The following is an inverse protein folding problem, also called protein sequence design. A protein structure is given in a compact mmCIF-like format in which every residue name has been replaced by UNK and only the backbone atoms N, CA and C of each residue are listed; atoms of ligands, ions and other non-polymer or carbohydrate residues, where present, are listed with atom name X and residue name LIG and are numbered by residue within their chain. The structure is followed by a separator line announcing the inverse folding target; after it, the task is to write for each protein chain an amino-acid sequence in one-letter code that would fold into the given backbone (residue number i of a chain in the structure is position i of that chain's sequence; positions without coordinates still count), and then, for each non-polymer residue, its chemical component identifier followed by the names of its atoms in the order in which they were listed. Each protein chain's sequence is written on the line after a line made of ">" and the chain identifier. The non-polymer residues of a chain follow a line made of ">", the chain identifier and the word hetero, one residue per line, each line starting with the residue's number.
data_IF_947638392800
#
_entry.id   IF_947638392800
#
_cell.length_a   1.000
_cell.length_b   1.000
_cell.length_c   1.000
_cell.angle_alpha   90.00
_cell.angle_beta   90.00
_cell.angle_gamma   90.00
#
_symmetry.space_group_name_H-M   'P 1'
#
loop_
_entity.id
_entity.type
_entity.pdbx_description
1 polymer ?
#
# COMPACT_ATOMS: atom_id res chain seq x y z
N UNK A 1 21.78 -9.36 -12.06
CA UNK A 1 21.86 -10.07 -11.05
C UNK A 1 19.82 -10.52 -10.64
N UNK A 2 20.05 -11.75 -10.01
CA UNK A 2 18.55 -12.02 -9.28
C UNK A 2 18.55 -12.11 -8.16
N UNK A 3 17.80 -11.97 -7.40
CA UNK A 3 17.86 -12.13 -5.86
C UNK A 3 16.40 -12.50 -5.86
N UNK A 4 16.06 -13.47 -4.75
CA UNK A 4 14.81 -14.38 -4.58
C UNK A 4 14.86 -14.38 -3.26
N UNK A 5 13.55 -14.73 -2.78
CA UNK A 5 13.59 -14.81 -0.88
C UNK A 5 12.06 -15.16 -1.08
N UNK A 6 11.94 -15.48 0.65
CA UNK A 6 11.02 -16.17 1.05
C UNK A 6 10.79 -15.83 2.47
N UNK A 7 9.74 -15.29 3.25
CA UNK A 7 9.39 -15.61 4.44
C UNK A 7 8.17 -16.59 4.71
N UNK A 8 8.56 -16.72 5.80
CA UNK A 8 7.33 -18.33 6.02
C UNK A 8 6.84 -17.58 7.64
N UNK A 9 5.80 -17.33 8.02
CA UNK A 9 5.39 -16.63 8.79
C UNK A 9 4.23 -17.70 9.98
N UNK A 10 3.94 -17.63 11.02
CA UNK A 10 2.95 -18.34 12.28
C UNK A 10 2.66 -17.52 12.81
N UNK A 11 0.81 -16.80 12.78
CA UNK A 11 0.55 -16.13 13.82
C UNK A 11 -0.79 -17.01 14.24
N UNK A 12 -0.61 -16.03 15.47
CA UNK A 12 -1.45 -16.69 16.55
C UNK A 12 -3.21 -16.66 15.98
N UNK A 13 -3.42 -16.17 15.14
CA UNK A 13 -5.15 -15.22 14.99
C UNK A 13 -4.90 -16.09 13.48
N UNK A 14 -3.89 -16.57 12.74
CA UNK A 14 -4.28 -17.49 12.03
C UNK A 14 -3.88 -18.75 11.68
N UNK A 15 -4.62 -19.70 11.24
CA UNK A 15 -4.74 -21.17 11.32
C UNK A 15 -3.76 -21.20 10.21
N UNK A 16 -3.32 -21.19 9.28
CA UNK A 16 -2.13 -21.28 7.89
C UNK A 16 -0.95 -20.49 8.36
N UNK A 17 -0.07 -21.42 8.08
CA UNK A 17 1.09 -20.52 7.61
C UNK A 17 1.39 -19.64 6.70
N UNK A 18 1.98 -18.47 6.75
CA UNK A 18 1.75 -17.46 5.38
C UNK A 18 3.41 -17.32 4.58
N UNK A 19 3.06 -17.61 3.77
CA UNK A 19 4.17 -17.98 2.59
C UNK A 19 4.27 -16.04 2.24
N UNK A 20 5.45 -15.45 1.93
CA UNK A 20 5.62 -14.03 1.70
C UNK A 20 6.87 -14.15 0.19
N UNK A 21 6.79 -14.28 -0.80
CA UNK A 21 7.57 -14.65 -1.80
C UNK A 21 7.62 -13.11 -2.32
N UNK A 22 9.36 -13.27 -2.49
CA UNK A 22 9.85 -11.59 -2.96
C UNK A 22 11.36 -12.08 -4.23
N UNK A 23 11.16 -11.49 -5.25
CA UNK A 23 12.16 -11.77 -6.16
C UNK A 23 12.57 -10.12 -7.01
N UNK A 24 13.96 -9.69 -7.11
CA UNK A 24 14.17 -8.97 -8.12
C UNK A 24 15.34 -9.23 -8.96
N UNK A 25 14.20 -8.44 -10.11
CA UNK A 25 15.76 -8.62 -10.77
C UNK A 25 16.40 -7.27 -11.55
N UNK A 26 18.16 -7.21 -11.74
CA UNK A 26 18.70 -5.86 -12.19
C UNK A 26 19.29 -6.17 -13.19
N UNK A 27 19.23 -5.42 -14.15
CA UNK A 27 19.97 -5.51 -15.29
C UNK A 27 20.69 -3.97 -15.99
N UNK A 28 21.74 -4.76 -15.94
CA UNK A 28 22.71 -2.95 -16.25
C UNK A 28 23.24 -3.18 -17.70
N UNK A 29 22.26 -2.76 -18.74
CA UNK A 29 22.63 -2.48 -20.52
C UNK A 29 23.79 -1.89 -20.37
N UNK A 30 24.20 -0.52 -19.39
CA UNK A 30 25.29 -0.30 -20.02
C UNK A 30 25.83 0.15 -18.51
N UNK A 31 26.73 1.15 -18.11
CA UNK A 31 27.39 1.48 -16.62
C UNK A 31 25.94 2.71 -16.24
N UNK A 32 25.51 3.32 -17.43
CA UNK A 32 24.63 4.42 -16.93
C UNK A 32 23.57 4.22 -16.42
N UNK A 33 22.78 2.94 -17.23
CA UNK A 33 21.45 2.49 -17.12
C UNK A 33 21.42 1.16 -16.40
N UNK A 34 20.35 1.60 -15.34
CA UNK A 34 19.89 0.36 -14.16
C UNK A 34 18.50 0.35 -14.63
N UNK A 35 18.12 -1.29 -14.83
CA UNK A 35 16.79 -1.30 -14.93
C UNK A 35 16.52 -2.35 -13.70
N UNK A 36 15.54 -2.43 -13.14
CA UNK A 36 15.01 -3.45 -12.04
C UNK A 36 13.80 -3.79 -12.30
N UNK A 37 13.39 -4.89 -12.21
CA UNK A 37 12.25 -5.53 -11.68
C UNK A 37 11.73 -6.13 -10.40
N UNK A 38 10.63 -5.62 -9.67
CA UNK A 38 10.29 -6.32 -8.53
C UNK A 38 9.45 -6.69 -8.16
N UNK A 39 9.07 -8.33 -7.50
CA UNK A 39 8.02 -8.38 -7.03
C UNK A 39 7.65 -8.63 -5.77
N UNK A 40 7.15 -8.42 -5.17
CA UNK A 40 6.72 -8.79 -3.18
C UNK A 40 5.69 -9.63 -3.19
N UNK A 41 5.33 -9.75 -2.21
CA UNK A 41 4.45 -10.40 -0.89
C UNK A 41 4.46 -10.08 0.03
N UNK A 42 3.57 -9.75 1.29
CA UNK A 42 3.14 -9.36 2.34
C UNK A 42 1.50 -9.38 2.94
N UNK A 43 1.33 -9.56 4.15
CA UNK A 43 0.02 -9.78 4.55
C UNK A 43 0.01 -8.92 5.94
N UNK A 44 -1.21 -8.53 6.40
CA UNK A 44 -1.04 -7.90 7.75
C UNK A 44 -1.99 -9.02 8.31
N UNK A 45 -1.79 -9.21 9.61
CA UNK A 45 -2.82 -10.31 10.42
C UNK A 45 -3.98 -9.50 10.98
N UNK A 46 -5.20 -10.18 11.16
CA UNK A 46 -5.86 -9.75 12.59
C UNK A 46 -5.21 -9.34 12.97
N UNK A 47 -5.63 -8.12 13.97
CA UNK A 47 -5.05 -7.08 15.12
C UNK A 47 -6.57 -7.53 16.29
N UNK A 48 -5.96 -7.52 17.43
CA UNK A 48 -7.14 -7.01 18.38
C UNK A 48 -6.93 -5.68 18.83
N UNK A 49 -5.88 -4.86 18.59
CA UNK A 49 -6.26 -3.49 18.93
C UNK A 49 -5.52 -2.89 17.72
N UNK A 50 -6.24 -2.43 17.08
CA UNK A 50 -5.97 -1.12 16.01
C UNK A 50 -5.73 0.16 16.05
N UNK A 51 -5.46 1.01 15.04
CA UNK A 51 -5.38 2.15 14.86
C UNK A 51 -7.25 2.77 15.00
N UNK A 52 -7.77 2.02 14.95
CA UNK A 52 -8.94 2.15 14.27
C UNK A 52 -10.05 2.85 16.46
N UNK A 53 -8.90 2.10 17.15
CA UNK A 53 -9.76 2.08 18.42
C UNK A 53 -9.68 3.20 18.97
N UNK A 54 -8.14 4.20 18.66
CA UNK A 54 -7.94 5.81 18.63
C UNK A 54 -9.71 6.58 17.85
N UNK A 55 -10.44 6.87 18.80
CA UNK A 55 -11.32 7.41 18.29
C UNK A 55 -12.55 7.79 17.11
N UNK A 56 -13.34 6.83 17.48
CA UNK A 56 -14.96 7.58 16.86
C UNK A 56 -15.43 8.37 17.90
N UNK A 57 -15.10 8.86 19.03
CA UNK A 57 -15.74 9.93 20.01
C UNK A 57 -16.00 11.23 19.58
N UNK A 58 -16.62 11.01 18.03
CA UNK A 58 -17.23 12.50 17.81
C UNK A 58 -18.82 11.90 17.58
N UNK A 59 -19.45 12.66 19.40
CA UNK A 59 -20.51 12.55 19.20
C UNK A 59 -20.54 11.77 20.83
N UNK A 60 -19.56 11.61 21.45
CA UNK A 60 -20.07 10.65 23.05
C UNK A 60 -20.46 9.23 23.39
N UNK A 61 -20.35 8.82 21.99
CA UNK A 61 -20.72 7.33 21.99
C UNK A 61 -19.76 6.18 21.47
N UNK A 62 -19.61 5.68 22.65
CA UNK A 62 -18.18 4.34 22.25
C UNK A 62 -18.98 3.25 21.77
N UNK A 63 -18.36 2.49 20.52
CA UNK A 63 -18.72 2.01 20.14
C UNK A 63 -17.33 0.62 19.96
N UNK A 64 -17.93 -0.02 20.61
CA UNK A 64 -16.90 -1.54 20.70
C UNK A 64 -16.57 -2.16 19.06
N UNK A 65 -15.11 -2.55 18.80
CA UNK A 65 -14.63 -3.32 17.69
C UNK A 65 -14.89 -4.50 17.96
N UNK A 66 -15.71 -5.98 17.16
CA UNK A 66 -15.30 -6.93 17.42
C UNK A 66 -15.15 -7.11 16.12
N UNK A 67 -14.56 -8.48 16.00
CA UNK A 67 -14.30 -9.31 14.83
C UNK A 67 -14.72 -10.61 14.12
N UNK A 68 -15.08 -10.89 13.16
CA UNK A 68 -15.97 -11.65 12.71
C UNK A 68 -15.17 -13.17 12.85
N UNK A 69 -15.93 -14.19 13.49
CA UNK A 69 -14.98 -15.31 14.28
C UNK A 69 -13.96 -15.87 12.58
N UNK A 70 -14.01 -15.66 11.39
CA UNK A 70 -13.23 -16.47 10.48
C UNK A 70 -12.33 -14.96 9.34
N UNK A 71 -12.19 -14.02 10.13
CA UNK A 71 -11.38 -13.30 9.70
C UNK A 71 -9.89 -13.33 9.41
N UNK A 72 -10.17 -13.31 8.28
CA UNK A 72 -8.31 -13.98 7.55
C UNK A 72 -7.94 -12.60 7.45
N UNK A 73 -6.40 -13.12 7.26
CA UNK A 73 -5.51 -12.16 7.10
C UNK A 73 -5.35 -11.20 5.78
N UNK A 74 -5.24 -10.06 5.63
CA UNK A 74 -5.32 -8.95 4.61
C UNK A 74 -3.86 -9.33 3.58
N UNK A 75 -3.67 -9.65 2.29
CA UNK A 75 -2.89 -9.84 1.69
C UNK A 75 -2.40 -8.86 0.50
N UNK A 76 -0.79 -8.69 0.33
CA UNK A 76 -0.91 -7.65 -0.61
C UNK A 76 -0.13 -8.28 -1.62
N UNK A 77 0.08 -7.86 -2.58
CA UNK A 77 1.01 -8.77 -4.10
C UNK A 77 1.29 -7.01 -4.48
N UNK A 78 2.55 -7.03 -4.70
CA UNK A 78 3.38 -5.66 -5.69
C UNK A 78 4.04 -6.28 -6.31
N UNK A 79 4.21 -5.41 -7.65
CA UNK A 79 5.11 -5.21 -8.45
C UNK A 79 5.68 -4.03 -9.10
N UNK A 80 6.44 -3.64 -9.30
CA UNK A 80 7.67 -2.40 -9.87
C UNK A 80 8.69 -3.00 -10.68
N UNK A 81 8.29 -1.63 -11.58
CA UNK A 81 9.25 -1.79 -12.77
C UNK A 81 10.07 -0.33 -12.64
N UNK A 82 11.37 -0.26 -13.03
CA UNK A 82 12.35 1.33 -13.18
C UNK A 82 13.45 1.25 -13.98
N UNK A 83 13.40 2.15 -14.23
CA UNK A 83 14.88 2.73 -14.96
C UNK A 83 15.39 3.80 -14.19
N UNK A 84 16.57 3.56 -14.19
CA UNK A 84 17.76 4.65 -13.45
C UNK A 84 18.70 4.98 -14.60
N UNK A 85 18.79 6.11 -14.86
CA UNK A 85 19.34 6.35 -15.84
C UNK A 85 20.46 7.81 -15.75
N UNK A 86 21.37 7.22 -15.87
CA UNK A 86 22.94 8.65 -14.99
C UNK A 86 23.74 9.14 -16.36
N UNK A 87 23.93 10.22 -16.08
CA UNK A 87 24.49 10.93 -17.13
C UNK A 87 25.29 11.80 -16.85
N UNK A 88 26.61 12.30 -17.11
CA UNK A 88 27.56 12.88 -16.44
C UNK A 88 27.90 14.11 -17.69
N UNK A 89 28.15 15.07 -17.87
CA UNK A 89 28.67 16.12 -18.41
C UNK A 89 28.98 17.39 -18.00
N UNK A 90 30.43 17.26 -18.27
CA UNK A 90 31.39 18.30 -17.18
C UNK A 90 31.63 18.16 -15.84
N UNK A 91 31.28 19.23 -15.24
CA UNK A 91 30.79 19.68 -14.06
C UNK A 91 29.73 18.98 -13.45
N UNK A 92 28.33 18.23 -13.73
CA UNK A 92 27.47 17.90 -13.84
C UNK A 92 27.44 16.50 -14.12
N UNK A 93 26.40 16.09 -13.46
CA UNK A 93 26.07 14.36 -12.59
C UNK A 93 24.55 15.09 -13.01
N UNK A 94 23.49 13.90 -13.59
CA UNK A 94 22.59 13.78 -13.29
C UNK A 94 22.12 13.03 -13.18
N UNK A 95 21.25 12.23 -12.56
CA UNK A 95 20.15 10.98 -12.51
C UNK A 95 18.54 11.42 -12.77
N UNK A 96 18.10 10.24 -13.06
CA UNK A 96 16.55 10.45 -14.02
C UNK A 96 16.62 8.96 -13.55
N UNK A 97 15.07 9.05 -12.64
CA UNK A 97 14.63 7.76 -12.48
C UNK A 97 12.97 7.73 -12.87
N UNK A 98 12.72 6.85 -13.63
CA UNK A 98 11.31 6.42 -13.84
C UNK A 98 10.98 4.55 -12.98
N UNK A 99 9.65 4.69 -12.27
CA UNK A 99 9.49 3.84 -11.90
C UNK A 99 7.46 3.79 -12.10
N UNK A 100 7.19 2.28 -12.61
CA UNK A 100 5.76 2.02 -12.30
C UNK A 100 5.60 1.05 -11.14
N UNK A 101 4.36 1.16 -11.13
CA UNK A 101 3.81 0.40 -9.88
C UNK A 101 2.71 -0.17 -9.81
N UNK A 102 2.68 -1.41 -9.42
CA UNK A 102 0.86 -1.47 -9.15
C UNK A 102 1.13 -2.73 -8.04
N UNK A 103 0.02 -2.13 -7.21
CA UNK A 103 0.09 -3.25 -5.94
C UNK A 103 -1.32 -3.62 -5.87
N UNK A 104 -1.99 -4.80 -5.45
CA UNK A 104 -3.25 -5.69 -5.16
C UNK A 104 -3.15 -5.47 -3.96
N UNK A 105 -4.30 -5.57 -3.12
CA UNK A 105 -5.03 -6.00 -1.65
C UNK A 105 -6.02 -6.79 -2.14
N UNK A 106 -6.23 -8.09 -1.44
CA UNK A 106 -7.23 -8.73 -1.08
C UNK A 106 -7.50 -9.24 0.23
N UNK A 107 -9.14 -9.47 0.54
CA UNK A 107 -9.52 -9.45 1.64
C UNK A 107 -8.57 -8.38 2.62
N UNK A 108 -8.95 -6.96 2.54
CA UNK A 108 -8.99 -6.09 2.86
C UNK A 108 -9.61 -5.75 4.22
N UNK A 109 -9.08 -5.45 5.28
CA UNK A 109 -10.04 -5.32 6.49
C UNK A 109 -10.95 -3.90 6.66
N UNK A 110 -12.14 -4.03 6.72
CA UNK A 110 -13.46 -3.23 6.60
C UNK A 110 -14.26 -3.43 7.58
N UNK A 111 -14.36 -1.91 8.17
CA UNK A 111 -15.59 -2.33 9.70
C UNK A 111 -17.14 -1.60 8.64
N UNK A 112 -18.04 -2.85 9.80
CA UNK A 112 -19.33 -2.57 9.26
C UNK A 112 -19.84 -1.43 9.87
N UNK A 113 -21.35 -1.29 9.46
CA UNK A 113 -21.90 -0.23 10.22
C UNK A 113 -22.55 -0.36 11.64
N UNK A 114 -22.47 0.39 12.80
CA UNK A 114 -22.66 0.07 13.85
C UNK A 114 -23.87 -0.32 14.43
N UNK A 115 -24.23 -1.56 15.27
CA UNK A 115 -25.29 -2.12 15.47
C UNK A 115 -25.07 -2.17 16.94
N UNK A 116 -26.73 -2.09 17.89
CA UNK A 116 -27.10 -2.57 19.09
C UNK A 116 -26.92 -3.85 19.35
N UNK A 117 -25.83 -4.28 20.38
CA UNK A 117 -25.75 -5.74 20.37
C UNK A 117 -27.19 -6.41 21.21
N UNK A 118 -27.70 -5.16 21.94
CA UNK A 118 -29.04 -5.38 22.51
C UNK A 118 -28.43 -5.20 24.00
N UNK A 119 -27.72 -4.86 24.69
CA UNK A 119 -26.82 -4.72 25.99
C UNK A 119 -26.64 -2.87 25.83
N UNK A 120 -27.19 -2.47 25.30
CA UNK A 120 -27.27 -1.10 24.54
C UNK A 120 -25.95 -0.34 24.31
N UNK A 121 -25.02 -1.33 23.81
CA UNK A 121 -23.51 -1.35 23.53
C UNK A 121 -23.54 -0.97 22.11
N UNK A 122 -23.49 -0.12 20.80
CA UNK A 122 -23.20 0.11 20.18
C UNK A 122 -21.83 -1.13 20.11
N UNK A 123 -21.66 -1.90 18.65
CA UNK A 123 -20.73 -3.08 17.52
C UNK A 123 -20.39 -2.52 16.83
N UNK A 124 -19.50 -2.50 16.21
CA UNK A 124 -18.56 -2.09 14.50
C UNK A 124 -18.31 -3.75 14.41
N UNK A 125 -18.82 -4.62 13.43
CA UNK A 125 -17.73 -5.59 13.27
C UNK A 125 -17.26 -5.72 11.93
N UNK A 126 -15.40 -5.89 12.41
CA UNK A 126 -14.64 -6.03 11.74
C UNK A 126 -14.72 -7.36 10.97
N UNK A 127 -14.75 -6.81 9.19
CA UNK A 127 -14.68 -8.19 8.05
C UNK A 127 -13.44 -8.14 7.15
N UNK A 128 -13.40 -9.43 6.22
CA UNK A 128 -12.67 -8.83 5.33
C UNK A 128 -13.89 -8.30 4.44
N UNK A 129 -12.94 -7.45 3.94
CA UNK A 129 -13.77 -6.15 2.53
C UNK A 129 -13.57 -7.25 0.78
N UNK A 130 -14.28 -5.92 0.02
CA UNK A 130 -13.75 -6.67 -1.06
C UNK A 130 -11.87 -6.15 -1.34
N UNK A 131 -11.44 -6.25 -2.33
CA UNK A 131 -10.07 -6.00 -2.35
C UNK A 131 -9.78 -4.68 -3.07
N UNK A 132 -8.54 -4.22 -3.11
CA UNK A 132 -8.15 -2.81 -3.56
C UNK A 132 -6.87 -2.82 -4.86
N UNK A 133 -6.72 -2.02 -5.28
CA UNK A 133 -5.67 -1.83 -6.37
C UNK A 133 -4.93 -0.44 -6.15
N UNK A 134 -3.90 -0.49 -6.05
CA UNK A 134 -3.43 0.97 -6.78
C UNK A 134 -2.23 0.90 -7.69
N UNK A 135 -2.17 2.16 -8.77
CA UNK A 135 -1.08 1.79 -10.01
C UNK A 135 -0.61 3.11 -9.86
N UNK A 136 0.07 2.85 -10.39
CA UNK A 136 1.33 4.65 -10.58
C UNK A 136 2.56 4.74 -11.27
N UNK A 137 3.11 5.91 -11.53
CA UNK A 137 4.21 6.14 -11.88
C UNK A 137 5.09 7.28 -11.11
N UNK A 138 6.09 6.87 -10.48
CA UNK A 138 7.03 7.97 -10.37
C UNK A 138 8.21 8.34 -11.22
N UNK A 139 8.40 9.37 -10.86
CA UNK A 139 9.54 10.14 -11.86
C UNK A 139 10.57 10.85 -10.55
N UNK A 140 11.69 10.60 -10.84
CA UNK A 140 12.54 11.71 -9.89
C UNK A 140 13.55 12.12 -10.68
N UNK A 141 14.21 13.36 -10.63
CA UNK A 141 15.54 13.80 -11.03
C UNK A 141 16.60 14.61 -10.24
N UNK A 142 17.68 13.89 -10.32
CA UNK A 142 18.48 14.79 -9.54
C UNK A 142 19.59 15.45 -10.39
N UNK A 143 20.04 16.37 -9.96
CA UNK A 143 20.95 17.55 -10.82
C UNK A 143 22.21 17.75 -9.74
N UNK A 144 23.40 17.68 -9.68
CA UNK A 144 24.66 17.97 -8.68
C UNK A 144 25.54 18.74 -9.53
N UNK A 145 26.07 19.86 -9.28
CA UNK A 145 26.99 20.34 -9.28
C UNK A 145 28.20 20.49 -8.35
N UNK A 146 29.47 19.97 -9.36
CA UNK A 146 30.61 19.37 -8.34
C UNK A 146 29.65 19.01 -6.77
N UNK A 147 30.29 19.48 -6.18
CA UNK A 147 30.43 19.16 -4.79
C UNK A 147 29.35 20.43 -4.10
N UNK A 148 29.35 21.18 -4.75
CA UNK A 148 28.55 22.72 -4.21
C UNK A 148 27.18 22.24 -4.08
N UNK A 149 26.46 21.75 -5.21
CA UNK A 149 25.22 22.29 -5.03
C UNK A 149 24.92 20.86 -5.52
N UNK A 150 23.31 20.28 -4.77
CA UNK A 150 22.67 19.19 -5.76
C UNK A 150 20.95 19.60 -5.34
N UNK A 151 20.12 19.42 -6.33
CA UNK A 151 18.74 19.60 -6.46
C UNK A 151 18.36 18.20 -7.08
N UNK A 152 16.95 17.95 -6.27
CA UNK A 152 16.41 16.99 -6.36
C UNK A 152 14.75 17.18 -6.36
N UNK A 153 13.98 16.48 -7.22
CA UNK A 153 12.47 16.92 -7.62
C UNK A 153 12.05 15.56 -7.89
N UNK A 154 11.20 15.28 -7.35
CA UNK A 154 10.24 13.82 -7.89
C UNK A 154 8.83 14.36 -7.76
N UNK A 155 7.93 13.47 -8.44
CA UNK A 155 6.37 13.32 -8.91
C UNK A 155 5.91 12.35 -8.93
N UNK A 156 4.92 11.87 -7.98
CA UNK A 156 4.36 10.63 -8.08
C UNK A 156 2.70 10.83 -8.99
N UNK A 157 2.28 9.74 -9.63
CA UNK A 157 0.97 10.17 -10.23
C UNK A 157 0.42 8.64 -10.02
N UNK A 158 -0.77 8.74 -9.24
CA UNK A 158 -1.28 7.42 -8.91
C UNK A 158 -3.31 7.23 -9.28
N UNK A 159 -3.46 6.14 -9.16
CA UNK A 159 -4.51 6.10 -8.97
C UNK A 159 -5.20 4.52 -7.83
N UNK A 160 -6.02 4.96 -7.09
CA UNK A 160 -6.01 3.63 -5.75
C UNK A 160 -7.39 3.83 -6.30
N UNK A 161 -8.33 2.47 -6.00
CA UNK A 161 -9.54 2.39 -5.74
C UNK A 161 -9.63 0.84 -5.68
N UNK A 162 -10.65 0.83 -4.89
CA UNK A 162 -11.72 -0.40 -4.40
C UNK A 162 -12.24 -1.26 -5.49
N UNK A 163 -11.88 -2.36 -5.33
CA UNK A 163 -12.67 -3.59 -6.23
C UNK A 163 -14.10 -3.55 -6.54
N UNK A 164 -14.58 -3.57 -5.63
CA UNK A 164 -16.42 -3.05 -5.34
C UNK A 164 -16.49 -1.54 -5.08
N UNK A 165 -17.59 -0.86 -5.52
CA UNK A 165 -17.71 -0.20 -4.87
C UNK A 165 -18.52 0.41 -2.86
N UNK A 166 -17.69 1.13 -2.26
CA UNK A 166 -17.66 1.20 -0.99
C UNK A 166 -18.74 2.65 -0.70
N UNK A 167 -19.90 2.15 0.15
CA UNK A 167 -20.39 3.60 1.23
C UNK A 167 -19.61 3.74 2.34
N UNK A 168 -19.13 5.23 2.11
CA UNK A 168 -18.44 5.46 3.63
C UNK A 168 -19.45 6.55 4.51
N UNK A 169 -20.87 6.38 4.38
CA UNK A 169 -21.80 6.85 4.48
C UNK A 169 -22.82 7.15 4.07
N UNK A 170 -24.17 7.10 4.91
CA UNK A 170 -25.97 6.16 4.31
C UNK A 170 -26.16 7.63 2.99
N UNK A 171 -25.62 8.89 3.23
CA UNK A 171 -26.00 9.72 2.38
C UNK A 171 -25.08 10.21 1.43
N UNK A 172 -24.04 9.42 0.97
CA UNK A 172 -22.79 9.49 0.23
C UNK A 172 -23.37 8.34 -0.88
N UNK A 173 -22.88 8.61 -2.25
CA UNK A 173 -22.91 7.36 -3.26
C UNK A 173 -22.17 6.44 -3.21
N UNK A 174 -22.00 4.78 -3.18
CA UNK A 174 -20.91 3.99 -3.39
C UNK A 174 -20.04 4.30 -4.46
N UNK A 175 -18.67 4.63 -4.18
CA UNK A 175 -17.66 5.02 -4.71
C UNK A 175 -16.19 3.97 -4.63
N UNK A 176 -15.60 3.50 -6.07
CA UNK A 176 -14.64 2.97 -5.94
C UNK A 176 -13.13 3.71 -5.33
N UNK A 177 -13.23 4.89 -5.44
CA UNK A 177 -11.79 5.80 -4.93
C UNK A 177 -11.84 5.41 -3.48
N UNK A 178 -10.37 5.23 -3.01
CA UNK A 178 -9.78 5.07 -1.74
C UNK A 178 -9.72 7.08 -0.77
N UNK A 179 -10.43 7.05 -0.22
CA UNK A 179 -10.44 7.98 1.09
C UNK A 179 -9.22 8.64 1.31
N UNK A 180 -8.33 9.52 1.12
CA UNK A 180 -6.85 9.88 1.69
C UNK A 180 -6.00 9.81 0.92
N UNK A 181 -5.96 8.81 -0.38
CA UNK A 181 -4.86 8.77 -1.14
C UNK A 181 -4.79 9.59 -1.89
N UNK A 182 -3.93 10.71 -2.42
CA UNK A 182 -3.60 11.56 -3.37
C UNK A 182 -3.17 11.11 -4.90
N UNK A 183 -4.11 11.58 -5.39
CA UNK A 183 -3.60 11.23 -7.04
C UNK A 183 -2.54 11.82 -7.63
N UNK A 184 -2.13 12.95 -6.87
CA UNK A 184 -0.66 13.69 -7.75
C UNK A 184 -0.01 14.05 -6.02
N UNK A 185 1.25 13.48 -6.13
CA UNK A 185 1.92 14.58 -5.19
C UNK A 185 3.42 14.33 -5.62
N UNK A 186 4.38 15.62 -5.02
CA UNK A 186 5.66 14.87 -5.15
C UNK A 186 6.44 16.51 -4.18
#
# INVERSE_FOLDING_TARGET
>A
SILVGGRLDKHNMVDNIIFSPRANLRFNPTQNINLRLSYSSGFRAPQAFDEDMHIENVGGTVAMIERTKNLKEEKSQSFSASADIYHRFGAFQTNFLIEGFYTKLTDVFVLGEPYNRGDGVLVKLRSNGPGAKVVGVTLEGKLAYLSLLQVQAGLTLQRSRYDEPHKWHDDVPAKRTIFRTPNVYG
#
